data_IF_865913037071
#
_entry.id   IF_865913037071
#
_cell.length_a   1.000
_cell.length_b   1.000
_cell.length_c   1.000
_cell.angle_alpha   90.00
_cell.angle_beta   90.00
_cell.angle_gamma   90.00
#
_symmetry.space_group_name_H-M   'P 1'
#
loop_
_entity.id
_entity.type
_entity.pdbx_description
1 polymer ?
#
# COMPACT_ATOMS: atom_id res chain seq x y z
N UNK A 1 -24.68 45.76 19.55
CA UNK A 1 -25.06 44.81 19.40
C UNK A 1 -24.51 44.26 17.91
N UNK A 2 -24.06 44.39 17.46
CA UNK A 2 -23.29 43.73 16.04
C UNK A 2 -21.59 43.17 16.02
N UNK A 3 -20.90 43.51 16.62
CA UNK A 3 -19.97 42.15 17.14
C UNK A 3 -19.70 40.63 17.16
N UNK A 4 -20.91 40.33 17.83
CA UNK A 4 -20.90 39.07 17.71
C UNK A 4 -21.45 37.81 16.56
N UNK A 5 -21.84 38.58 15.88
CA UNK A 5 -22.59 38.29 14.46
C UNK A 5 -21.47 38.10 13.10
N UNK A 6 -20.34 38.95 13.34
CA UNK A 6 -19.39 38.84 12.52
C UNK A 6 -18.12 38.13 12.95
N UNK A 7 -18.14 37.72 14.16
CA UNK A 7 -17.12 36.59 14.92
C UNK A 7 -17.43 35.11 14.24
N UNK A 8 -18.66 35.15 14.47
CA UNK A 8 -19.02 33.63 14.24
C UNK A 8 -19.05 33.23 12.18
N UNK A 9 -19.60 34.48 11.73
CA UNK A 9 -19.18 34.40 9.93
C UNK A 9 -17.98 33.86 9.74
N UNK A 10 -16.49 34.49 10.49
CA UNK A 10 -15.26 34.62 10.11
C UNK A 10 -15.07 33.18 10.61
N UNK A 11 -15.29 32.67 11.85
CA UNK A 11 -15.14 30.99 12.23
C UNK A 11 -15.10 30.15 10.66
N UNK A 12 -16.60 30.29 10.73
CA UNK A 12 -17.20 29.43 9.79
C UNK A 12 -16.37 29.42 8.30
N UNK A 13 -16.16 30.74 7.69
CA UNK A 13 -15.51 31.08 6.48
C UNK A 13 -13.69 29.75 7.16
N UNK A 14 -13.24 30.43 8.28
CA UNK A 14 -12.04 29.84 7.94
C UNK A 14 -11.75 28.21 8.47
N UNK A 15 -12.83 28.07 8.96
CA UNK A 15 -13.18 26.67 9.16
C UNK A 15 -13.08 25.63 7.80
N UNK A 16 -13.97 26.30 6.35
CA UNK A 16 -14.28 25.70 5.42
C UNK A 16 -13.02 25.81 4.79
N UNK A 17 -12.23 26.92 4.50
CA UNK A 17 -10.81 27.56 4.18
C UNK A 17 -10.46 26.09 4.28
N UNK A 18 -9.70 25.93 5.72
CA UNK A 18 -8.74 25.34 6.43
C UNK A 18 -9.23 23.64 5.63
N UNK A 19 -10.88 23.06 5.73
CA UNK A 19 -10.59 22.29 5.50
C UNK A 19 -10.77 22.12 4.00
N UNK A 20 -10.80 22.26 3.10
CA UNK A 20 -10.52 22.95 1.65
C UNK A 20 -9.25 22.57 1.52
N UNK A 21 -8.28 23.31 1.80
CA UNK A 21 -6.88 23.15 2.27
C UNK A 21 -6.08 22.13 2.38
N UNK A 22 -6.93 21.54 3.34
CA UNK A 22 -6.64 20.20 4.11
C UNK A 22 -6.62 19.02 2.67
N UNK A 23 -8.02 19.17 2.44
CA UNK A 23 -8.53 18.28 1.22
C UNK A 23 -8.07 18.54 0.30
N UNK A 24 -6.79 19.87 -0.04
CA UNK A 24 -6.71 19.74 -1.23
C UNK A 24 -4.93 19.58 -0.98
N UNK A 25 -4.66 19.23 -0.39
CA UNK A 25 -2.78 18.87 0.09
C UNK A 25 -3.05 17.32 0.81
N UNK A 26 -4.16 16.57 0.81
CA UNK A 26 -4.23 15.57 1.08
C UNK A 26 -3.54 14.61 0.36
N UNK A 27 -3.87 14.29 -0.76
CA UNK A 27 -3.35 13.59 -2.24
C UNK A 27 -2.22 13.96 -2.23
N UNK A 28 -1.45 14.82 -2.27
CA UNK A 28 -0.21 15.16 -2.67
C UNK A 28 0.69 14.69 -1.18
N UNK A 29 0.23 13.89 0.36
CA UNK A 29 0.83 13.28 0.56
C UNK A 29 0.67 11.89 0.77
N UNK A 30 -0.22 11.31 -0.14
CA UNK A 30 -0.40 10.12 -0.37
C UNK A 30 0.22 9.45 -1.33
N UNK A 31 0.99 10.29 -2.03
CA UNK A 31 1.83 9.87 -3.68
C UNK A 31 2.91 8.81 -3.49
N UNK A 32 2.72 8.42 -2.54
CA UNK A 32 3.45 7.50 -2.50
C UNK A 32 3.51 5.54 -2.73
N UNK A 33 1.64 5.43 -2.18
CA UNK A 33 1.38 4.12 -2.16
C UNK A 33 0.94 3.36 -2.72
N UNK A 34 0.80 3.75 -4.17
CA UNK A 34 1.12 3.08 -5.68
C UNK A 34 1.88 2.92 -6.53
N UNK A 35 3.28 2.78 -6.06
CA UNK A 35 4.24 2.43 -6.66
C UNK A 35 4.40 1.18 -6.46
N UNK A 36 4.95 0.32 -7.17
CA UNK A 36 4.93 -1.68 -7.63
C UNK A 36 6.75 -1.38 -7.05
N UNK A 37 6.99 -2.24 -5.99
CA UNK A 37 8.38 -2.49 -5.80
C UNK A 37 9.11 -3.26 -6.52
N UNK A 38 10.11 -3.11 -7.55
CA UNK A 38 10.96 -3.72 -8.49
C UNK A 38 11.35 -5.24 -7.63
N UNK A 39 11.89 -5.87 -8.55
CA UNK A 39 12.68 -6.99 -8.51
C UNK A 39 14.02 -7.10 -6.83
N UNK A 40 14.18 -7.71 -5.82
CA UNK A 40 14.97 -7.09 -5.22
C UNK A 40 15.08 -5.92 -3.84
N UNK A 41 14.00 -4.72 -4.57
CA UNK A 41 13.55 -4.44 -3.28
C UNK A 41 13.09 -4.68 -2.38
N UNK A 42 13.32 -4.10 -0.99
CA UNK A 42 12.57 -4.30 0.11
C UNK A 42 10.82 -4.27 0.16
N UNK A 43 9.96 -5.27 0.85
CA UNK A 43 8.66 -5.01 0.33
C UNK A 43 8.44 -5.42 1.89
N UNK A 44 6.76 -4.97 1.47
CA UNK A 44 5.65 -5.91 3.01
C UNK A 44 4.79 -5.95 2.77
N UNK A 45 4.34 -7.50 3.30
CA UNK A 45 3.05 -7.97 2.94
C UNK A 45 1.84 -7.41 3.47
N UNK A 46 1.73 -6.24 2.49
CA UNK A 46 1.07 -5.12 2.79
C UNK A 46 0.26 -4.58 1.14
N UNK A 47 -0.62 -4.28 1.29
CA UNK A 47 -1.37 -3.54 0.23
C UNK A 47 -0.81 -2.55 -0.21
N UNK A 48 -0.48 -2.11 0.49
CA UNK A 48 0.25 -0.24 0.27
C UNK A 48 2.19 -0.18 -0.57
N UNK A 49 2.52 -1.61 -0.43
CA UNK A 49 3.89 -2.10 -1.21
C UNK A 49 3.59 -3.17 -2.24
N UNK A 50 3.18 -3.36 -3.44
CA UNK A 50 2.55 -4.28 -3.55
C UNK A 50 4.41 -4.51 -5.02
N UNK A 51 5.02 -5.50 -5.09
CA UNK A 51 5.92 -5.77 -5.99
C UNK A 51 5.13 -6.04 -7.62
N UNK A 52 5.78 -5.12 -8.34
CA UNK A 52 6.03 -5.19 -9.51
C UNK A 52 5.37 -6.45 -10.57
N UNK A 53 5.10 -6.17 -11.26
CA UNK A 53 4.33 -7.58 -12.40
C UNK A 53 3.86 -8.89 -11.68
N UNK A 54 4.00 -10.24 -12.14
CA UNK A 54 4.15 -11.18 -10.87
C UNK A 54 4.67 -11.19 -9.86
N UNK A 55 5.79 -10.74 -9.43
CA UNK A 55 6.85 -10.57 -8.36
C UNK A 55 5.75 -10.91 -7.05
N UNK A 56 6.20 -11.79 -6.24
CA UNK A 56 5.89 -11.82 -4.71
C UNK A 56 6.80 -11.51 -3.64
N UNK A 57 6.54 -10.97 -2.66
CA UNK A 57 7.02 -10.76 -0.68
C UNK A 57 7.23 -11.37 -0.36
N UNK A 58 8.55 -11.78 -0.52
CA UNK A 58 9.33 -12.69 0.48
C UNK A 58 9.35 -11.91 1.63
N UNK A 59 8.87 -12.87 2.72
CA UNK A 59 8.87 -12.70 4.36
C UNK A 59 9.91 -12.87 4.51
N UNK A 60 10.69 -14.19 4.41
CA UNK A 60 11.48 -14.36 4.71
C UNK A 60 12.89 -13.76 4.47
N UNK A 61 13.36 -13.07 3.22
CA UNK A 61 14.49 -11.75 2.43
C UNK A 61 13.60 -10.42 2.83
N UNK A 62 12.58 -10.38 3.22
CA UNK A 62 11.87 -9.17 2.73
C UNK A 62 12.06 -8.13 1.53
N UNK A 63 12.49 -9.25 0.36
CA UNK A 63 12.20 -8.48 -1.02
C UNK A 63 11.72 -8.92 -1.79
N UNK A 64 11.55 -8.47 -2.67
CA UNK A 64 10.24 -8.98 -3.74
C UNK A 64 11.67 -9.94 -4.73
N UNK A 65 10.44 -11.11 -4.59
CA UNK A 65 11.10 -12.16 -5.42
C UNK A 65 10.22 -12.84 -7.00
N UNK A 66 11.02 -13.39 -8.04
CA UNK A 66 10.12 -13.10 -8.79
C UNK A 66 8.67 -14.50 -9.20
N UNK A 67 9.24 -15.49 -8.26
CA UNK A 67 8.44 -16.93 -7.21
C UNK A 67 9.05 -17.05 -5.82
N UNK A 68 8.44 -17.45 -5.12
CA UNK A 68 8.46 -18.51 -4.23
C UNK A 68 9.22 -19.81 -4.64
N UNK A 69 10.60 -19.82 -3.79
CA UNK A 69 10.74 -21.30 -3.99
C UNK A 69 10.42 -22.17 -3.06
N UNK A 70 10.34 -23.83 -3.41
CA UNK A 70 9.80 -24.81 -2.38
C UNK A 70 10.22 -25.14 -1.10
N UNK A 71 8.98 -25.10 -0.68
CA UNK A 71 9.18 -24.86 1.06
C UNK A 71 9.27 -23.05 1.53
N UNK A 72 8.55 -22.37 0.75
CA UNK A 72 8.01 -21.09 0.84
C UNK A 72 6.23 -21.17 1.19
N UNK A 73 6.04 -19.97 2.39
CA UNK A 73 4.40 -20.27 2.49
C UNK A 73 3.89 -19.22 1.19
N UNK A 74 3.08 -20.27 0.56
CA UNK A 74 2.12 -19.38 -0.26
C UNK A 74 0.51 -19.53 -0.28
N UNK A 75 0.26 -18.32 -1.08
CA UNK A 75 -1.70 -18.29 -0.57
C UNK A 75 -2.33 -18.70 -2.49
N UNK A 76 -1.54 -18.49 -3.41
CA UNK A 76 -2.01 -19.07 -4.63
C UNK A 76 -0.85 -19.57 -4.84
N UNK A 77 -1.22 -20.76 -6.62
CA UNK A 77 -0.28 -21.58 -7.22
C UNK A 77 0.33 -20.94 -8.01
N UNK A 78 -0.05 -19.94 -7.99
CA UNK A 78 0.97 -18.77 -9.65
C UNK A 78 1.81 -17.98 -8.44
N UNK A 79 2.05 -18.24 -7.14
CA UNK A 79 3.16 -17.43 -6.55
C UNK A 79 4.43 -18.24 -6.61
N UNK A 80 4.66 -19.75 -6.64
CA UNK A 80 5.25 -21.05 -6.48
C UNK A 80 5.69 -20.78 -7.85
N UNK A 81 7.22 -20.90 -8.25
CA UNK A 81 7.98 -21.43 -9.20
C UNK A 81 7.50 -22.84 -9.95
N UNK A 82 7.70 -23.87 -9.24
CA UNK A 82 6.71 -24.95 -9.11
C UNK A 82 5.21 -25.42 -9.77
N UNK A 83 4.77 -23.64 -9.86
CA UNK A 83 2.91 -23.58 -9.45
C UNK A 83 2.19 -24.49 -8.85
N UNK A 84 2.67 -24.93 -8.01
CA UNK A 84 1.95 -25.93 -6.84
C UNK A 84 2.09 -25.63 -5.52
N UNK A 85 0.87 -25.15 -4.90
CA UNK A 85 1.03 -24.74 -3.35
C UNK A 85 -0.05 -25.84 -3.08
N UNK A 86 0.55 -26.87 -2.22
CA UNK A 86 -0.17 -27.71 -1.14
C UNK A 86 -0.15 -27.25 0.03
N UNK A 87 -1.04 -27.28 0.92
CA UNK A 87 -0.95 -27.11 2.44
C UNK A 87 -0.69 -25.82 2.70
N UNK A 88 -0.32 -24.88 2.10
CA UNK A 88 0.04 -23.20 2.21
C UNK A 88 1.61 -23.29 2.03
N UNK A 89 2.45 -24.50 1.21
CA UNK A 89 3.91 -24.51 1.06
C UNK A 89 3.81 -24.67 -0.47
N UNK A 90 4.67 -24.22 -0.90
CA UNK A 90 5.04 -24.35 -2.08
C UNK A 90 6.02 -25.84 -2.21
N UNK A 91 5.52 -26.55 -3.37
CA UNK A 91 5.99 -28.25 -3.09
C UNK A 91 6.59 -28.32 -5.06
N UNK A 92 7.14 -28.75 -5.74
CA UNK A 92 7.58 -29.46 -6.76
C UNK A 92 6.53 -30.61 -7.13
N UNK A 93 5.58 -29.95 -8.35
CA UNK A 93 5.29 -31.14 -8.86
C UNK A 93 5.81 -32.48 -9.92
#
# INVERSE_FOLDING_TARGET
MNNSLSTVSSFSIIMHFTIYLALLFLPLAFGGLFNCRPLGQSCWKTIFDPCCDTAVCDLSTRTCVQCYEDGHGCLTSSECCSRSCFFFICRPN
#
